data_IF_804095650712
#
_entry.id   IF_804095650712
#
_cell.length_a   1.000
_cell.length_b   1.000
_cell.length_c   1.000
_cell.angle_alpha   90.00
_cell.angle_beta   90.00
_cell.angle_gamma   90.00
#
_symmetry.space_group_name_H-M   'P 1'
#
loop_
_entity.id
_entity.type
_entity.pdbx_description
1 polymer ?
#
# COMPACT_ATOMS: atom_id res chain seq x y z
N UNK A 1 -5.97 11.29 -14.52
CA UNK A 1 -5.13 12.00 -13.59
C UNK A 1 -5.31 13.53 -13.90
N UNK A 2 -5.23 14.33 -15.33
CA UNK A 2 -5.92 15.17 -15.36
C UNK A 2 -7.15 15.69 -15.24
N UNK A 3 -7.90 15.18 -15.19
CA UNK A 3 -9.38 14.98 -15.09
C UNK A 3 -9.39 15.16 -13.57
N UNK A 4 -9.16 14.35 -12.62
CA UNK A 4 -9.71 14.40 -11.36
C UNK A 4 -8.83 15.66 -10.92
N UNK A 5 -7.54 15.93 -11.70
CA UNK A 5 -7.10 17.36 -10.62
C UNK A 5 -7.72 18.40 -11.41
N UNK A 6 -8.29 18.77 -12.54
CA UNK A 6 -9.60 19.79 -12.87
C UNK A 6 -10.34 19.69 -12.14
N UNK A 7 -11.04 18.57 -11.71
CA UNK A 7 -12.34 18.44 -10.82
C UNK A 7 -11.72 19.17 -9.37
N UNK A 8 -10.82 18.81 -8.71
CA UNK A 8 -10.48 19.28 -7.36
C UNK A 8 -10.28 20.99 -7.69
N UNK A 9 -9.62 21.80 -8.27
CA UNK A 9 -9.78 22.87 -8.85
C UNK A 9 -10.65 23.51 -8.90
N UNK A 10 -11.99 22.70 -9.22
CA UNK A 10 -13.62 23.27 -9.92
C UNK A 10 -14.45 23.34 -8.77
N UNK A 11 -14.41 24.51 -8.26
CA UNK A 11 -15.34 25.27 -7.68
C UNK A 11 -17.20 24.98 -7.58
N UNK A 12 -17.47 25.02 -8.90
CA UNK A 12 -18.68 24.34 -9.54
C UNK A 12 -19.19 22.85 -9.26
N UNK A 13 -18.03 22.21 -8.54
CA UNK A 13 -18.24 20.48 -8.32
C UNK A 13 -18.40 20.91 -7.08
N UNK A 14 -19.03 19.64 -6.23
CA UNK A 14 -19.76 19.54 -4.85
C UNK A 14 -18.18 19.18 -4.35
N UNK A 15 -17.88 19.35 -3.22
CA UNK A 15 -16.54 19.40 -2.43
C UNK A 15 -16.49 17.75 -2.27
N UNK A 16 -17.50 16.79 -2.09
CA UNK A 16 -17.43 15.44 -2.09
C UNK A 16 -16.76 14.84 -2.97
N UNK A 17 -16.91 15.48 -4.49
CA UNK A 17 -16.42 14.81 -5.31
C UNK A 17 -14.93 15.36 -5.41
N UNK A 18 -14.64 16.83 -5.10
CA UNK A 18 -13.30 17.12 -5.34
C UNK A 18 -12.26 16.63 -4.52
N UNK A 19 -13.03 16.38 -2.83
CA UNK A 19 -12.06 15.48 -1.79
C UNK A 19 -11.82 13.94 -2.26
N UNK A 20 -12.93 13.45 -2.82
CA UNK A 20 -12.71 12.33 -3.73
C UNK A 20 -11.33 12.15 -4.52
N UNK A 21 -12.10 12.95 -5.32
CA UNK A 21 -11.19 13.03 -6.62
C UNK A 21 -9.09 13.64 -6.30
N UNK A 22 -9.01 14.61 -5.25
CA UNK A 22 -7.64 14.11 -4.17
C UNK A 22 -7.18 13.08 -3.96
N UNK A 23 -8.14 12.22 -2.77
CA UNK A 23 -8.10 11.05 -2.54
C UNK A 23 -7.11 10.07 -3.88
N UNK A 24 -8.06 10.06 -4.85
CA UNK A 24 -7.38 9.08 -5.79
C UNK A 24 -6.40 9.45 -6.74
N UNK A 25 -5.89 10.80 -6.93
CA UNK A 25 -4.65 11.35 -7.02
C UNK A 25 -3.58 10.39 -5.93
N UNK A 26 -3.89 11.45 -4.76
CA UNK A 26 -3.04 10.57 -3.58
C UNK A 26 -2.88 9.12 -4.05
N UNK A 27 -3.90 8.19 -4.13
CA UNK A 27 -3.35 6.79 -4.25
C UNK A 27 -2.77 6.61 -5.49
N UNK A 28 -2.66 7.25 -7.19
CA UNK A 28 -2.03 7.36 -8.13
C UNK A 28 -0.43 7.67 -8.18
N UNK A 29 -0.37 8.82 -7.56
CA UNK A 29 0.89 9.59 -7.08
C UNK A 29 2.18 8.87 -5.91
N UNK A 30 1.16 8.64 -4.64
CA UNK A 30 1.33 7.64 -3.73
C UNK A 30 1.55 6.31 -3.92
N UNK A 31 1.52 5.41 -5.00
CA UNK A 31 0.92 4.03 -5.62
C UNK A 31 0.41 3.44 -4.29
N UNK A 32 -0.25 4.13 -3.84
CA UNK A 32 -1.11 3.37 -2.49
C UNK A 32 -1.99 2.49 -2.67
N UNK A 33 -2.36 1.36 -2.39
CA UNK A 33 -3.47 0.74 -2.39
C UNK A 33 -4.39 0.97 -1.42
N UNK A 34 -5.85 1.06 -1.96
CA UNK A 34 -6.96 2.43 -1.39
C UNK A 34 -7.22 1.86 -0.06
N UNK A 35 -7.29 0.58 0.97
CA UNK A 35 -6.59 0.34 2.34
C UNK A 35 -5.18 1.25 2.84
N UNK A 36 -4.16 1.31 2.18
CA UNK A 36 -3.00 1.83 2.95
C UNK A 36 -3.64 3.00 2.69
N UNK A 37 -3.90 4.13 1.55
CA UNK A 37 -4.37 5.60 1.86
C UNK A 37 -5.64 5.67 2.72
N UNK A 38 -6.13 4.79 3.00
CA UNK A 38 -7.43 5.27 4.13
C UNK A 38 -6.59 5.06 5.65
N UNK A 39 -5.37 4.52 5.70
CA UNK A 39 -5.01 4.98 6.68
C UNK A 39 -3.38 5.82 6.79
N UNK A 40 -3.30 6.75 5.69
CA UNK A 40 -2.62 7.74 5.45
C UNK A 40 -2.37 8.74 7.06
N UNK A 41 -1.32 8.92 7.43
CA UNK A 41 -1.55 10.28 8.32
C UNK A 41 -0.07 11.06 8.28
N UNK A 42 -0.03 11.75 9.10
CA UNK A 42 1.40 13.20 9.25
C UNK A 42 1.59 13.26 7.79
N UNK A 43 0.41 13.69 7.06
CA UNK A 43 0.86 14.61 5.55
C UNK A 43 1.45 15.84 6.16
N UNK A 44 2.68 16.47 5.49
CA UNK A 44 3.32 17.37 5.16
C UNK A 44 3.78 17.68 4.06
N UNK A 45 3.59 19.48 3.50
CA UNK A 45 4.04 19.73 2.54
C UNK A 45 5.23 19.94 2.55
N UNK A 46 6.27 19.20 2.35
CA UNK A 46 8.10 19.54 2.07
C UNK A 46 7.96 19.96 0.10
N UNK A 47 8.48 21.46 0.71
CA UNK A 47 8.25 22.08 -0.81
C UNK A 47 9.86 23.57 -0.58
N UNK A 48 10.47 23.69 -2.01
CA UNK A 48 11.06 24.97 -2.24
C UNK A 48 10.36 25.96 -3.30
N UNK A 49 10.70 26.99 -2.80
CA UNK A 49 10.68 27.78 -4.13
C UNK A 49 11.69 27.80 -4.67
N UNK A 50 11.53 27.85 -6.34
CA UNK A 50 12.97 27.91 -7.37
C UNK A 50 13.25 29.50 -7.33
N UNK A 51 14.25 29.59 -8.42
CA UNK A 51 14.85 31.34 -8.98
C UNK A 51 13.71 31.84 -9.74
N UNK A 52 12.97 31.03 -10.21
CA UNK A 52 11.45 31.44 -11.30
C UNK A 52 10.52 31.87 -10.80
N UNK A 53 10.56 31.45 -9.14
CA UNK A 53 9.28 31.78 -8.33
C UNK A 53 8.52 30.66 -8.75
N UNK A 54 8.59 29.13 -9.13
CA UNK A 54 8.05 28.36 -9.49
C UNK A 54 7.91 27.14 -8.05
N UNK A 55 7.31 27.01 -7.34
CA UNK A 55 6.85 26.08 -6.14
C UNK A 55 7.27 24.77 -6.56
N UNK A 56 7.97 23.88 -6.00
CA UNK A 56 8.54 22.06 -6.38
C UNK A 56 8.83 21.56 -5.11
N UNK A 57 8.35 20.46 -5.34
CA UNK A 57 8.44 19.35 -3.67
C UNK A 57 7.16 18.75 -3.80
N UNK A 58 7.27 17.89 -2.34
CA UNK A 58 6.12 16.71 -2.21
C UNK A 58 5.40 17.21 -1.09
N UNK A 59 4.18 16.14 -1.32
CA UNK A 59 3.57 16.31 0.04
C UNK A 59 4.36 14.52 0.38
N UNK A 60 4.73 14.85 1.51
CA UNK A 60 5.47 13.31 2.65
C UNK A 60 4.37 12.82 3.76
N UNK A 61 3.97 11.61 4.14
CA UNK A 61 3.44 11.42 4.82
C UNK A 61 3.58 9.89 5.13
N UNK A 62 2.70 9.07 5.72
CA UNK A 62 3.04 7.69 6.21
C UNK A 62 1.83 6.88 6.07
N UNK A 63 2.35 6.03 5.17
CA UNK A 63 0.90 5.34 5.36
C UNK A 63 0.76 3.99 6.42
N UNK A 64 0.16 3.44 7.11
CA UNK A 64 0.08 2.30 7.97
C UNK A 64 -0.50 1.10 6.88
N UNK A 65 0.54 0.03 7.45
CA UNK A 65 0.28 -1.55 6.25
C UNK A 65 -0.52 -2.65 6.82
N UNK A 66 -1.71 -2.78 6.86
CA UNK A 66 -2.31 -3.94 7.63
C UNK A 66 -2.97 -5.33 7.10
N UNK A 67 -2.93 -5.61 6.16
CA UNK A 67 -2.88 -6.60 4.96
C UNK A 67 -1.99 -7.87 4.28
N UNK A 68 -0.71 -7.26 4.52
CA UNK A 68 0.51 -8.74 4.01
C UNK A 68 1.53 -7.99 4.27
N UNK A 69 2.09 -7.68 5.17
CA UNK A 69 3.40 -7.67 6.22
C UNK A 69 3.34 -9.24 7.17
N UNK A 70 4.82 -9.39 6.55
CA UNK A 70 5.05 -10.99 6.99
C UNK A 70 5.88 -10.99 7.98
N UNK A 71 7.07 -9.86 8.41
CA UNK A 71 7.15 -9.56 9.15
C UNK A 71 7.12 -8.75 10.36
N UNK A 72 7.61 -8.85 11.42
CA UNK A 72 6.95 -7.95 12.53
C UNK A 72 7.65 -5.97 12.03
N UNK A 73 8.77 -6.42 12.16
CA UNK A 73 9.35 -5.07 11.28
C UNK A 73 8.64 -3.94 10.31
N UNK A 74 8.26 -4.97 9.22
CA UNK A 74 7.62 -4.67 7.89
C UNK A 74 5.70 -4.29 8.13
N UNK A 75 4.98 -4.55 9.55
CA UNK A 75 4.24 -4.30 10.48
C UNK A 75 3.80 -3.15 10.97
N UNK A 76 5.17 -2.69 11.52
CA UNK A 76 5.29 -1.73 12.41
C UNK A 76 6.10 0.04 12.12
N UNK A 77 6.84 -0.48 10.14
CA UNK A 77 6.88 0.16 9.22
C UNK A 77 6.37 0.97 8.74
N UNK A 78 5.76 2.37 8.75
CA UNK A 78 4.77 2.82 8.43
C UNK A 78 5.21 2.86 7.14
N UNK A 79 5.04 3.20 6.13
CA UNK A 79 5.25 3.39 4.68
C UNK A 79 5.68 4.82 4.19
N UNK A 80 6.86 5.36 4.00
CA UNK A 80 6.98 6.49 3.66
C UNK A 80 5.79 6.51 1.87
N UNK A 81 5.30 8.03 2.18
CA UNK A 81 4.59 8.44 1.04
C UNK A 81 5.10 9.63 0.60
N UNK A 82 5.41 9.72 -0.84
CA UNK A 82 6.25 11.22 -1.46
C UNK A 82 5.03 11.56 -2.95
N UNK A 83 4.00 12.25 -2.66
CA UNK A 83 3.24 12.42 -3.84
C UNK A 83 4.02 14.18 -4.51
N UNK A 84 4.34 13.94 -5.83
CA UNK A 84 4.43 15.69 -6.14
C UNK A 84 3.45 16.39 -5.98
N UNK A 85 3.63 17.61 -5.92
CA UNK A 85 3.04 18.70 -5.74
C UNK A 85 2.17 18.64 -7.02
N UNK A 86 3.65 19.19 -8.28
CA UNK A 86 2.58 19.73 -9.35
C UNK A 86 2.91 17.89 -10.25
N UNK A 87 1.54 18.02 -10.64
CA UNK A 87 1.41 16.80 -11.56
C UNK A 87 1.84 17.03 -12.85
N UNK A 88 0.87 16.01 -13.73
CA UNK A 88 1.26 15.74 -15.26
C UNK A 88 0.97 16.94 -15.87
N UNK A 89 -0.71 18.13 -15.72
CA UNK A 89 -1.03 18.98 -15.69
C UNK A 89 -0.26 20.12 -15.33
N UNK A 90 0.88 20.54 -14.64
CA UNK A 90 1.73 21.45 -14.31
C UNK A 90 0.81 22.27 -12.93
N UNK A 91 -0.55 21.87 -12.71
CA UNK A 91 -1.42 22.78 -11.63
C UNK A 91 -1.08 22.15 -10.66
N UNK A 92 -0.70 22.88 -9.25
CA UNK A 92 -0.41 22.48 -8.46
C UNK A 92 -1.85 21.73 -7.71
N UNK A 93 -2.16 20.96 -7.27
CA UNK A 93 -3.20 20.60 -6.67
C UNK A 93 -3.13 19.87 -5.18
N UNK A 94 -1.90 19.53 -4.18
CA UNK A 94 -1.93 19.44 -2.93
C UNK A 94 -2.64 20.37 -2.18
N UNK A 95 -2.24 21.37 -2.01
CA UNK A 95 -2.60 22.78 -1.27
C UNK A 95 -4.67 23.00 -1.25
N UNK A 96 -4.71 22.57 -2.37
CA UNK A 96 -5.89 23.40 -2.92
C UNK A 96 -6.99 22.38 -2.25
N UNK A 97 -6.42 21.01 -2.81
CA UNK A 97 -7.23 20.15 -1.81
C UNK A 97 -6.66 19.64 -0.19
N UNK A 98 -5.58 19.91 0.56
CA UNK A 98 -5.45 20.28 1.89
C UNK A 98 -6.67 20.98 2.43
N UNK A 99 -6.55 22.59 2.02
CA UNK A 99 -7.74 23.38 2.01
C UNK A 99 -8.87 23.20 2.07
N UNK A 100 -9.47 22.51 1.52
CA UNK A 100 -10.61 21.78 0.81
C UNK A 100 -11.16 21.17 2.01
N UNK A 101 -10.40 19.99 2.47
CA UNK A 101 -10.32 18.61 3.65
C UNK A 101 -10.72 19.88 4.76
N UNK A 102 -10.03 20.90 5.22
CA UNK A 102 -9.87 21.59 6.56
C UNK A 102 -11.55 22.37 6.29
N UNK A 103 -11.49 23.14 4.99
CA UNK A 103 -12.95 23.22 5.45
C UNK A 103 -14.32 22.73 5.80
N UNK A 104 -13.99 21.58 5.18
CA UNK A 104 -15.46 20.53 5.61
C UNK A 104 -14.93 19.86 6.67
N UNK A 105 -14.01 20.10 7.68
CA UNK A 105 -13.68 20.17 8.87
C UNK A 105 -13.46 18.41 8.88
N UNK A 106 -12.61 17.87 7.39
CA UNK A 106 -11.46 16.60 7.66
C UNK A 106 -10.54 16.87 8.09
N UNK A 107 -10.25 16.40 9.28
CA UNK A 107 -9.61 16.12 10.52
C UNK A 107 -8.56 15.15 10.61
N UNK A 108 -7.00 14.96 11.43
CA UNK A 108 -6.25 13.48 11.93
C UNK A 108 -7.99 12.43 12.44
N UNK A 109 -8.71 12.65 13.04
CA UNK A 109 -10.02 12.09 13.79
C UNK A 109 -10.60 11.01 12.56
N UNK A 110 -10.34 11.55 11.26
CA UNK A 110 -11.24 10.70 10.34
C UNK A 110 -10.37 10.06 9.24
N UNK A 111 -10.95 9.23 8.47
CA UNK A 111 -9.81 8.05 7.35
C UNK A 111 -9.77 9.67 6.88
N UNK A 112 -8.97 9.08 5.60
CA UNK A 112 -8.23 9.68 4.58
C UNK A 112 -9.71 10.27 3.57
N UNK A 113 -10.97 9.02 3.30
CA UNK A 113 -11.74 9.37 2.63
C UNK A 113 -12.86 8.73 3.78
N UNK A 114 -13.77 9.04 4.40
CA UNK A 114 -14.60 8.90 4.64
C UNK A 114 -15.79 8.81 4.15
N UNK A 115 -16.74 7.90 4.50
CA UNK A 115 -18.10 7.97 4.17
C UNK A 115 -19.24 9.06 4.00
N UNK A 116 -19.53 9.82 3.39
CA UNK A 116 -20.57 10.83 3.24
C UNK A 116 -22.32 10.51 3.94
N UNK A 117 -22.50 11.32 4.87
CA UNK A 117 -24.01 11.41 5.93
C UNK A 117 -24.70 11.75 5.14
N UNK A 118 -25.74 11.03 5.97
CA UNK A 118 -26.99 11.25 5.10
C UNK A 118 -27.58 12.81 4.80
N UNK A 119 -27.69 13.59 6.16
CA UNK A 119 -27.63 14.66 6.12
C UNK A 119 -26.86 15.74 5.65
N UNK A 120 -25.38 15.57 5.26
CA UNK A 120 -24.28 16.40 4.14
C UNK A 120 -23.41 16.37 5.56
N UNK A 121 -22.38 16.02 4.83
CA UNK A 121 -20.78 16.77 5.67
C UNK A 121 -20.57 15.18 5.62
N UNK A 122 -19.62 14.64 6.50
CA UNK A 122 -18.74 13.74 6.94
C UNK A 122 -18.92 12.59 7.62
N UNK A 123 -19.07 11.26 7.92
CA UNK A 123 -18.70 10.10 8.94
C UNK A 123 -17.34 10.04 9.63
N UNK A 124 -17.06 9.09 10.63
CA UNK A 124 -16.11 8.77 10.99
C UNK A 124 -15.79 7.27 10.37
N UNK A 125 -16.80 6.59 9.51
CA UNK A 125 -16.24 5.30 8.71
C UNK A 125 -16.16 5.70 7.78
N UNK A 126 -14.81 4.60 7.50
CA UNK A 126 -13.90 4.67 5.86
C UNK A 126 -14.55 4.28 4.89
N UNK A 127 -14.32 4.74 4.20
CA UNK A 127 -15.84 4.71 2.58
C UNK A 127 -14.86 3.17 2.25
N UNK A 128 -16.36 2.45 1.46
CA UNK A 128 -15.91 1.27 1.41
C UNK A 128 -15.91 0.69 0.29
N UNK A 129 -14.36 0.38 -0.31
CA UNK A 129 -13.64 0.04 -1.57
C UNK A 129 -14.70 -0.11 -2.74
N UNK A 130 -16.01 -1.41 -2.98
CA UNK A 130 -16.76 -1.08 -3.91
C UNK A 130 -17.34 0.68 -3.70
N UNK A 131 -18.14 0.89 -3.24
CA UNK A 131 -18.42 2.65 -3.42
C UNK A 131 -17.74 3.28 -3.74
N UNK A 132 -15.99 3.42 -3.51
CA UNK A 132 -15.20 4.25 -4.00
C UNK A 132 -14.83 3.91 -5.05
N UNK A 133 -14.93 2.58 -5.74
CA UNK A 133 -14.58 2.40 -7.16
C UNK A 133 -15.75 2.95 -7.98
N UNK A 134 -16.83 2.98 -7.62
CA UNK A 134 -17.98 3.15 -8.13
C UNK A 134 -18.11 4.95 -8.35
N UNK A 135 -17.54 5.34 -7.55
CA UNK A 135 -17.09 6.76 -7.64
C UNK A 135 -16.24 7.75 -8.37
N UNK A 136 -14.91 6.66 -8.43
CA UNK A 136 -13.66 6.66 -9.37
C UNK A 136 -14.68 6.86 -10.62
N UNK A 137 -15.45 5.85 -10.92
CA UNK A 137 -15.94 5.86 -12.04
C UNK A 137 -16.96 6.85 -12.77
N UNK A 138 -17.37 7.24 -11.90
CA UNK A 138 -18.56 8.68 -11.96
C UNK A 138 -18.04 9.89 -11.97
N UNK A 139 -16.81 10.21 -11.75
CA UNK A 139 -16.10 10.85 -11.82
C UNK A 139 -15.19 10.86 -12.83
N UNK A 140 -14.89 10.13 -14.11
CA UNK A 140 -14.19 9.97 -14.85
C UNK A 140 -15.22 10.14 -15.78
N UNK A 141 -14.96 10.79 -17.01
CA UNK A 141 -15.81 11.16 -18.25
C UNK A 141 -15.67 9.85 -19.03
N UNK A 142 -17.05 9.09 -19.73
CA UNK A 142 -16.55 8.45 -20.41
C UNK A 142 -16.01 8.61 -21.65
N UNK A 143 -14.88 7.68 -22.00
CA UNK A 143 -14.47 7.46 -22.77
C UNK A 143 -14.89 6.67 -24.23
N UNK A 144 -14.35 7.06 -25.35
CA UNK A 144 -15.22 6.12 -26.44
C UNK A 144 -14.44 5.00 -26.49
N UNK A 145 -13.33 4.60 -25.81
CA UNK A 145 -12.65 3.47 -25.35
C UNK A 145 -13.48 2.31 -23.73
N UNK A 146 -14.25 3.20 -23.45
CA UNK A 146 -14.87 2.88 -22.14
C UNK A 146 -15.94 1.99 -22.72
N UNK A 147 -16.63 2.53 -23.84
CA UNK A 147 -17.48 1.17 -24.25
C UNK A 147 -17.02 -0.50 -24.74
N UNK A 148 -15.74 -1.28 -24.20
CA UNK A 148 -15.02 -2.00 -24.10
C UNK A 148 -13.91 -2.02 -23.28
N UNK A 149 -14.40 -3.62 -22.28
CA UNK A 149 -13.84 -3.84 -21.70
C UNK A 149 -13.17 -3.77 -20.62
N UNK A 150 -12.26 -1.75 -20.50
CA UNK A 150 -12.08 -1.67 -18.91
C UNK A 150 -12.45 -1.26 -18.08
N UNK A 151 -12.87 -2.01 -17.45
CA UNK A 151 -13.35 -1.40 -15.74
C UNK A 151 -12.22 -0.71 -15.05
N UNK A 152 -12.23 0.29 -14.78
CA UNK A 152 -11.68 1.23 -13.91
C UNK A 152 -11.83 0.96 -12.48
N UNK A 153 -10.99 0.99 -11.59
CA UNK A 153 -11.19 0.51 -10.37
C UNK A 153 -10.70 1.28 -9.11
N UNK A 154 -10.48 1.23 -7.92
CA UNK A 154 -9.16 1.74 -7.18
C UNK A 154 -8.40 1.36 -7.02
N UNK A 155 -8.08 0.11 -7.28
CA UNK A 155 -6.71 -0.77 -8.19
C UNK A 155 -6.10 -0.25 -9.12
N UNK A 156 -6.74 0.45 -10.31
CA UNK A 156 -5.83 0.93 -11.37
C UNK A 156 -5.41 1.97 -10.61
N UNK A 157 -5.19 2.99 -9.73
CA UNK A 157 -4.85 4.17 -9.26
C UNK A 157 -3.00 3.63 -9.20
N UNK A 158 -2.63 2.59 -9.05
CA UNK A 158 -1.50 2.29 -8.20
C UNK A 158 -0.89 1.29 -9.76
N UNK A 159 -1.80 0.79 -10.30
CA UNK A 159 -1.19 0.66 -11.94
C UNK A 159 -0.84 1.30 -12.79
N UNK A 160 -1.57 2.52 -12.60
CA UNK A 160 -1.37 3.50 -13.57
C UNK A 160 0.45 4.30 -13.24
N UNK A 161 0.89 4.53 -12.24
CA UNK A 161 1.81 4.89 -11.88
C UNK A 161 3.42 3.68 -12.21
N UNK A 162 2.83 2.55 -11.74
CA UNK A 162 3.79 1.39 -12.16
C UNK A 162 3.78 1.14 -13.49
N UNK A 163 2.38 0.99 -14.54
CA UNK A 163 2.63 0.87 -15.89
C UNK A 163 4.01 1.91 -16.68
N UNK A 164 3.62 3.69 -16.13
CA UNK A 164 4.41 4.78 -16.63
C UNK A 164 5.95 3.59 -15.80
N UNK A 165 6.39 3.99 -15.27
CA UNK A 165 7.19 3.52 -14.53
C UNK A 165 8.06 2.16 -15.51
N UNK A 166 7.58 1.03 -15.45
CA UNK A 166 7.80 -0.08 -16.47
C UNK A 166 7.80 0.31 -18.08
N UNK A 167 7.68 1.36 -18.65
CA UNK A 167 7.33 1.79 -20.30
C UNK A 167 8.64 3.06 -19.94
N UNK A 168 9.02 3.45 -18.79
CA UNK A 168 10.03 4.18 -18.83
C UNK A 168 11.91 3.30 -19.05
N UNK A 169 11.31 1.95 -18.90
CA UNK A 169 12.51 1.50 -18.78
C UNK A 169 13.46 0.77 -17.30
N UNK A 170 12.13 0.98 -16.08
CA UNK A 170 12.39 0.47 -14.93
C UNK A 170 12.71 -1.06 -15.05
N UNK A 171 13.66 -1.34 -14.02
CA UNK A 171 13.60 -3.47 -13.83
C UNK A 171 12.82 -3.50 -12.95
N UNK A 172 11.90 -4.83 -13.35
CA UNK A 172 10.73 -5.15 -11.99
C UNK A 172 11.54 -4.92 -10.82
N UNK A 173 12.33 -4.98 -10.39
CA UNK A 173 13.37 -4.90 -9.04
C UNK A 173 13.26 -3.73 -8.51
N UNK A 174 12.76 -2.73 -9.14
CA UNK A 174 12.76 -1.55 -9.21
C UNK A 174 11.35 -0.85 -8.56
N UNK A 175 10.49 -1.97 -9.16
CA UNK A 175 9.15 -1.39 -9.20
C UNK A 175 8.19 -2.14 -7.87
N UNK A 176 9.14 -3.42 -7.35
CA UNK A 176 8.90 -4.08 -6.34
C UNK A 176 9.09 -2.91 -4.83
N UNK A 177 10.18 -2.49 -5.14
CA UNK A 177 11.20 -1.31 -4.48
C UNK A 177 10.27 -0.11 -4.29
N UNK A 178 9.53 0.58 -5.18
CA UNK A 178 8.73 1.59 -5.88
C UNK A 178 7.39 1.27 -4.50
N UNK A 179 7.03 0.29 -4.33
CA UNK A 179 6.22 0.62 -3.09
C UNK A 179 6.56 0.30 -1.76
N UNK A 180 7.81 0.78 -1.52
CA UNK A 180 8.63 0.58 -0.38
C UNK A 180 9.57 1.81 -0.13
N UNK A 181 9.68 3.23 -0.58
CA UNK A 181 10.91 3.81 -1.45
C UNK A 181 11.89 3.62 -0.02
N UNK A 182 13.04 3.28 0.01
CA UNK A 182 14.53 2.99 0.65
C UNK A 182 14.83 4.60 0.03
N UNK A 183 14.93 5.33 1.02
CA UNK A 183 15.94 6.72 1.21
C UNK A 183 17.17 6.01 0.84
N UNK A 184 17.30 5.99 -0.47
CA UNK A 184 18.78 6.15 -0.34
C UNK A 184 19.98 7.65 -0.84
N UNK A 185 20.95 7.80 -0.56
CA UNK A 185 21.39 9.51 -0.33
C UNK A 185 22.37 9.41 -1.82
N UNK A 186 21.77 10.86 -2.40
CA UNK A 186 22.00 10.89 -4.14
C UNK A 186 23.87 10.12 -4.22
N UNK A 187 23.59 9.57 -5.29
CA UNK A 187 24.35 8.92 -6.71
C UNK A 187 24.74 10.28 -7.63
N UNK A 188 26.20 10.37 -7.70
CA UNK A 188 26.50 11.20 -9.04
C UNK A 188 26.44 10.99 -10.05
N UNK A 189 26.86 12.28 -11.27
CA UNK A 189 26.88 11.99 -12.59
C UNK A 189 27.07 11.41 -13.58
N UNK A 190 26.41 10.87 -14.37
CA UNK A 190 26.98 10.35 -15.52
C UNK A 190 26.09 9.21 -16.86
N UNK A 191 26.00 9.91 -18.19
CA UNK A 191 25.67 9.84 -19.30
C UNK A 191 24.57 9.04 -19.76
N UNK A 192 24.10 9.63 -21.08
CA UNK A 192 22.89 8.95 -21.50
C UNK A 192 23.31 8.60 -22.76
N UNK A 193 23.12 7.10 -22.78
CA UNK A 193 22.56 6.68 -25.04
C UNK A 193 21.04 6.32 -24.92
N UNK A 194 20.65 7.05 -25.99
CA UNK A 194 19.74 6.64 -27.25
C UNK A 194 19.84 5.35 -27.54
N UNK A 195 18.67 4.64 -28.08
CA UNK A 195 18.06 4.13 -29.45
C UNK A 195 16.68 2.76 -28.64
N UNK A 196 16.07 3.28 -29.73
CA UNK A 196 14.59 2.49 -30.85
C UNK A 196 14.43 0.90 -30.26
N UNK A 197 13.63 0.37 -30.27
CA UNK A 197 12.85 0.08 -31.02
C UNK A 197 11.48 -1.05 -30.68
N UNK A 198 10.22 -0.69 -30.85
CA UNK A 198 9.10 -1.72 -31.28
C UNK A 198 9.34 -3.28 -30.91
N UNK A 199 8.54 -3.40 -30.27
CA UNK A 199 7.87 -4.66 -29.90
C UNK A 199 6.46 -4.57 -29.60
N UNK A 200 5.54 -5.13 -30.69
CA UNK A 200 3.86 -5.53 -30.75
C UNK A 200 3.36 -5.90 -29.47
N UNK A 201 2.10 -5.69 -28.87
CA UNK A 201 1.74 -6.33 -27.88
C UNK A 201 1.27 -7.64 -28.67
N UNK A 202 1.43 -8.64 -27.63
CA UNK A 202 0.42 -9.64 -27.12
C UNK A 202 -0.11 -10.15 -25.87
N UNK A 203 -0.74 -8.97 -25.21
CA UNK A 203 -1.54 -8.91 -23.83
C UNK A 203 -2.46 -10.03 -24.01
N UNK A 204 -1.92 -10.94 -23.60
CA UNK A 204 -3.28 -12.27 -23.61
C UNK A 204 -4.08 -12.20 -22.25
N UNK A 205 -5.12 -11.78 -22.15
CA UNK A 205 -5.74 -11.78 -20.83
C UNK A 205 -6.50 -12.69 -20.64
N UNK A 206 -5.30 -13.91 -20.34
CA UNK A 206 -6.17 -14.62 -19.27
C UNK A 206 -5.44 -14.89 -17.67
N UNK A 207 -6.42 -14.53 -17.06
CA UNK A 207 -6.81 -15.50 -16.47
C UNK A 207 -6.64 -15.53 -14.79
N UNK A 208 -7.08 -15.51 -13.92
CA UNK A 208 -7.45 -15.30 -12.54
C UNK A 208 -6.56 -16.57 -11.86
N UNK A 209 -5.36 -16.75 -12.77
CA UNK A 209 -4.30 -17.85 -11.30
C UNK A 209 -3.93 -16.58 -9.75
N UNK A 210 -4.74 -17.51 -8.97
CA UNK A 210 -4.38 -17.00 -7.58
C UNK A 210 -2.70 -17.17 -7.49
N UNK A 211 -2.11 -16.22 -6.78
CA UNK A 211 -0.85 -16.41 -7.04
C UNK A 211 -1.11 -18.19 -6.16
N UNK A 212 0.22 -17.96 -7.13
CA UNK A 212 0.43 -19.76 -6.66
C UNK A 212 1.53 -19.06 -5.57
N UNK A 213 1.61 -19.91 -4.20
CA UNK A 213 1.58 -19.78 -2.79
C UNK A 213 3.33 -19.74 -3.11
N UNK A 214 3.89 -18.33 -3.07
CA UNK A 214 5.62 -18.53 -3.48
C UNK A 214 6.33 -18.98 -2.47
N UNK A 215 6.36 -20.05 -2.81
CA UNK A 215 7.59 -20.57 -1.36
C UNK A 215 8.58 -20.10 -0.67
N UNK A 216 8.17 -19.74 0.72
CA UNK A 216 8.94 -18.87 1.12
C UNK A 216 9.97 -19.29 2.30
N UNK A 217 10.86 -20.50 1.15
CA UNK A 217 12.12 -21.05 2.09
C UNK A 217 13.14 -20.60 1.51
N UNK A 218 13.57 -19.57 0.82
CA UNK A 218 14.87 -18.89 -0.21
C UNK A 218 14.75 -17.54 0.65
N UNK A 219 13.72 -16.86 1.08
CA UNK A 219 13.64 -16.00 2.12
C UNK A 219 14.04 -15.76 3.53
N UNK A 220 13.21 -17.07 3.99
CA UNK A 220 13.89 -17.75 5.15
C UNK A 220 15.10 -18.41 4.97
N UNK A 221 16.09 -18.93 4.04
CA UNK A 221 17.44 -19.22 4.33
C UNK A 221 18.13 -17.59 3.84
N UNK A 222 18.04 -16.53 3.82
CA UNK A 222 18.52 -15.58 3.27
C UNK A 222 18.85 -15.15 4.60
N UNK A 223 17.49 -15.04 5.26
CA UNK A 223 17.64 -14.52 7.39
C UNK A 223 17.62 -15.05 8.32
N UNK A 224 17.78 -16.73 7.87
CA UNK A 224 18.83 -17.46 8.89
C UNK A 224 20.40 -17.31 8.38
N UNK A 225 20.81 -17.06 7.14
CA UNK A 225 22.16 -16.21 6.71
C UNK A 225 22.55 -15.48 7.82
N UNK A 226 21.43 -14.20 7.55
CA UNK A 226 22.07 -12.78 8.42
C UNK A 226 21.58 -12.64 9.75
N UNK A 227 21.26 -13.79 10.54
CA UNK A 227 20.32 -13.72 11.81
C UNK A 227 21.62 -14.40 12.27
N UNK A 228 22.49 -13.51 13.36
CA UNK A 228 23.28 -14.42 14.50
C UNK A 228 22.40 -15.18 15.12
N UNK A 229 23.46 -16.20 15.91
CA UNK A 229 22.65 -17.12 16.87
C UNK A 229 22.15 -16.54 18.02
N UNK A 230 20.88 -16.06 17.94
CA UNK A 230 19.86 -15.76 19.51
C UNK A 230 19.35 -17.10 19.58
N UNK A 231 20.36 -18.00 20.16
CA UNK A 231 19.77 -19.79 21.09
C UNK A 231 18.72 -19.59 21.75
N UNK A 232 18.19 -20.51 21.40
CA UNK A 232 16.80 -21.00 21.86
C UNK A 232 16.83 -20.91 23.84
N UNK A 233 15.25 -20.28 24.05
CA UNK A 233 15.44 -21.11 25.52
C UNK A 233 14.83 -22.82 25.95
N UNK A 234 15.99 -23.03 26.84
CA UNK A 234 16.24 -24.44 26.90
C UNK A 234 14.90 -25.27 27.29
N UNK A 235 13.89 -24.46 27.66
CA UNK A 235 12.33 -25.26 27.73
C UNK A 235 11.59 -25.58 26.17
N UNK A 236 11.80 -26.15 25.06
CA UNK A 236 11.77 -26.04 23.79
C UNK A 236 10.60 -26.54 23.99
N UNK A 237 9.28 -25.97 24.52
CA UNK A 237 7.95 -26.47 23.95
C UNK A 237 7.47 -26.77 22.81
N UNK A 238 6.63 -27.51 22.18
CA UNK A 238 6.36 -27.88 21.11
C UNK A 238 5.65 -26.62 20.57
N UNK A 239 6.02 -26.49 19.27
CA UNK A 239 5.48 -25.28 19.09
C UNK A 239 5.00 -24.94 17.34
N UNK A 240 3.88 -25.18 17.10
CA UNK A 240 3.36 -24.96 15.84
C UNK A 240 2.87 -23.81 15.17
N UNK A 241 3.55 -23.27 14.00
CA UNK A 241 3.54 -22.46 12.95
C UNK A 241 2.69 -22.70 12.08
N UNK A 242 1.92 -21.80 11.75
CA UNK A 242 0.35 -21.21 10.80
C UNK A 242 1.59 -20.96 9.40
N UNK A 243 1.61 -21.89 8.63
CA UNK A 243 2.00 -21.87 6.98
C UNK A 243 2.05 -20.20 6.49
N UNK A 244 0.69 -19.97 6.62
CA UNK A 244 0.61 -18.74 5.71
C UNK A 244 1.12 -17.16 6.72
N UNK A 245 0.40 -16.93 8.08
CA UNK A 245 0.08 -15.94 8.75
C UNK A 245 1.94 -16.19 9.92
N UNK A 246 2.56 -17.16 9.48
CA UNK A 246 3.46 -17.64 10.63
C UNK A 246 3.45 -17.22 11.91
N UNK A 247 2.59 -17.17 12.80
CA UNK A 247 2.09 -17.32 14.31
C UNK A 247 2.29 -18.36 14.34
N UNK A 248 3.46 -18.17 15.72
CA UNK A 248 3.78 -19.29 16.45
C UNK A 248 2.48 -19.41 17.23
N UNK A 249 2.13 -20.68 18.01
CA UNK A 249 1.23 -21.34 18.87
C UNK A 249 2.11 -22.79 19.34
N UNK A 250 1.29 -22.67 20.88
CA UNK A 250 2.09 -23.94 21.83
C UNK A 250 1.01 -24.89 21.69
N UNK A 251 1.54 -26.24 21.00
CA UNK A 251 0.95 -27.61 20.83
C UNK A 251 0.37 -27.66 22.57
N UNK A 252 -0.91 -27.83 22.77
CA UNK A 252 -1.52 -28.09 24.09
C UNK A 252 -1.15 -29.55 24.85
N UNK A 253 -0.70 -30.74 24.18
CA UNK A 253 -0.46 -31.98 24.30
C UNK A 253 0.08 -32.94 23.42
N UNK A 254 1.03 -33.86 23.56
CA UNK A 254 1.50 -35.15 22.51
C UNK A 254 0.55 -35.47 21.67
N UNK A 255 -0.86 -35.18 21.89
CA UNK A 255 -2.34 -35.96 20.57
C UNK A 255 -2.00 -35.12 19.36
N UNK A 256 -1.29 -34.16 19.41
CA UNK A 256 -1.70 -32.73 18.67
C UNK A 256 -2.27 -32.14 17.79
N UNK A 257 -3.44 -32.74 18.61
CA UNK A 257 -4.94 -32.16 17.92
C UNK A 257 -5.93 -30.89 17.95
N UNK A 258 -4.96 -30.40 19.33
CA UNK A 258 -5.00 -28.26 19.72
C UNK A 258 -4.16 -28.01 20.37
N UNK A 259 -3.98 -26.47 19.60
CA UNK A 259 -2.92 -25.26 20.43
C UNK A 259 -3.60 -24.84 22.09
N UNK A 260 -2.80 -24.72 22.49
CA UNK A 260 -2.89 -24.01 23.85
C UNK A 260 -4.07 -22.88 24.16
N UNK A 261 -4.00 -22.53 22.77
CA UNK A 261 -5.19 -21.07 22.50
C UNK A 261 -6.86 -21.68 22.27
N UNK A 262 -6.90 -22.89 22.14
CA UNK A 262 -7.97 -23.35 22.22
C UNK A 262 -8.47 -23.47 20.52
N UNK A 263 -7.37 -23.35 19.86
CA UNK A 263 -7.53 -23.73 18.25
C UNK A 263 -7.18 -25.33 17.65
N UNK A 264 -7.88 -25.82 17.08
CA UNK A 264 -7.45 -26.83 16.18
C UNK A 264 -6.57 -26.90 15.22
N UNK A 265 -5.79 -27.93 15.51
CA UNK A 265 -4.14 -28.28 14.27
C UNK A 265 -4.67 -29.10 13.42
N UNK A 266 -4.68 -28.17 12.45
CA UNK A 266 -5.13 -28.24 10.69
C UNK A 266 -4.15 -27.86 9.93
N UNK A 267 -4.36 -28.94 8.73
CA UNK A 267 -3.17 -29.06 7.87
C UNK A 267 -2.17 -27.36 7.35
N UNK A 268 -3.09 -26.36 7.78
CA UNK A 268 -2.48 -24.90 7.90
C UNK A 268 -1.65 -24.46 8.73
N UNK A 269 -1.12 -25.90 9.69
CA UNK A 269 0.11 -25.33 10.62
C UNK A 269 1.23 -26.85 10.14
N UNK A 270 2.10 -26.41 10.45
CA UNK A 270 3.70 -26.99 10.75
C UNK A 270 4.04 -26.86 12.30
N UNK A 271 4.24 -28.51 12.66
CA UNK A 271 4.96 -28.29 14.12
C UNK A 271 6.17 -28.50 13.87
N UNK A 272 7.04 -27.67 15.01
CA UNK A 272 8.52 -27.34 14.60
C UNK A 272 9.11 -28.28 15.61
N UNK A 273 9.80 -29.25 15.17
CA UNK A 273 10.89 -30.31 15.51
C UNK A 273 11.74 -29.23 16.50
N UNK A 274 12.07 -28.12 15.87
CA UNK A 274 13.13 -27.57 16.72
C UNK A 274 12.76 -26.12 17.71
N UNK A 275 12.96 -25.45 18.48
CA UNK A 275 12.26 -23.95 19.12
C UNK A 275 12.88 -23.16 17.76
N UNK A 276 12.05 -22.30 17.44
CA UNK A 276 12.78 -21.17 16.02
C UNK A 276 13.77 -20.15 16.62
N UNK A 277 14.45 -19.65 16.34
CA UNK A 277 15.24 -18.51 16.69
C UNK A 277 15.06 -17.36 17.25
N UNK A 278 13.39 -16.77 16.15
CA UNK A 278 12.25 -15.88 16.89
C UNK A 278 11.39 -16.01 16.84
N UNK A 279 10.92 -15.93 18.08
CA UNK A 279 9.84 -16.10 18.90
C UNK A 279 8.35 -15.32 18.14
N UNK A 280 8.48 -14.74 17.25
CA UNK A 280 7.39 -13.95 17.02
C UNK A 280 7.05 -13.74 15.13
N UNK A 281 5.83 -13.61 15.02
CA UNK A 281 4.27 -12.62 15.46
C UNK A 281 4.38 -14.38 16.39
N UNK A 282 3.76 -14.20 17.90
CA UNK A 282 2.69 -14.87 18.36
C UNK A 282 1.86 -15.11 18.86
N UNK A 283 0.77 -16.24 19.26
CA UNK A 283 0.02 -16.26 19.86
C UNK A 283 -0.04 -15.53 21.11
N UNK A 284 -0.67 -14.54 21.41
CA UNK A 284 -0.84 -13.61 23.13
C UNK A 284 -1.45 -14.71 24.22
N UNK A 285 -2.34 -16.10 23.66
CA UNK A 285 -2.45 -17.13 24.86
C UNK A 285 -1.72 -17.79 24.82
N UNK A 286 -0.99 -18.22 24.16
CA UNK A 286 -0.02 -19.20 23.81
C UNK A 286 1.26 -19.07 24.47
N UNK A 287 1.92 -17.41 24.29
CA UNK A 287 3.13 -16.66 24.70
C UNK A 287 2.73 -15.20 25.12
N UNK A 288 1.61 -15.14 26.55
CA UNK A 288 1.80 -13.99 27.03
C UNK A 288 2.98 -13.51 27.47
N UNK A 289 2.93 -12.12 27.12
CA UNK A 289 3.93 -10.99 27.52
C UNK A 289 3.93 -10.99 28.97
N UNK A 290 5.52 -11.11 29.36
CA UNK A 290 5.76 -10.82 30.87
C UNK A 290 6.05 -9.58 31.17
#
# INVERSE_FOLDING_TARGET
VIFLEGIVWNDAKKSADRIASGCFLLMTYGRLRFSDMQRTSKLVIDSVITDDGSEVGYLEGQAQRTKTSISLERKIRALPIAVPLKSVSGKPWVRKWMELRASEGLNDTHPMLPSPASGGGWTKVPLKVGTAGAWLRSLIPPTQQQAQEVKVATHSCKCTALSWLSKHGEPASGLGAAGSVPVQPPPQQGHVPEVEAEAVLSSSSDGSEDEEEASLTEEEEAINEVAGQWGPDPEAKLCARHKQTRYLHLVRDEAGAHLKCGRAISTRFEILADAPAFMRPACSVCFPST
#
